data_IF_098950187770
#
_entry.id   IF_098950187770
#
_cell.length_a   1.000
_cell.length_b   1.000
_cell.length_c   1.000
_cell.angle_alpha   90.00
_cell.angle_beta   90.00
_cell.angle_gamma   90.00
#
_symmetry.space_group_name_H-M   'P 1'
#
loop_
_entity.id
_entity.type
_entity.pdbx_description
1 polymer ?
#
# COMPACT_ATOMS: atom_id res chain seq x y z
N UNK A 1 37.01 -14.81 -7.81
CA UNK A 1 37.04 -16.23 -7.14
C UNK A 1 35.21 -16.29 -7.31
N UNK A 2 35.04 -17.20 -7.81
CA UNK A 2 33.42 -18.15 -7.47
C UNK A 2 33.90 -18.70 -6.83
N UNK A 3 33.30 -18.84 -5.44
CA UNK A 3 33.52 -19.37 -4.47
C UNK A 3 32.65 -20.54 -4.82
N UNK A 4 32.91 -22.21 -5.01
CA UNK A 4 31.93 -23.16 -4.95
C UNK A 4 30.70 -22.83 -4.29
N UNK A 5 29.66 -22.67 -4.84
CA UNK A 5 28.39 -22.53 -3.69
C UNK A 5 28.32 -23.95 -3.25
N UNK A 6 28.22 -24.10 -1.63
CA UNK A 6 27.74 -25.03 -1.01
C UNK A 6 26.42 -25.68 -1.51
N UNK A 7 26.04 -26.84 -1.56
CA UNK A 7 24.63 -27.61 -2.19
C UNK A 7 23.55 -26.80 -1.39
N UNK A 8 24.13 -26.75 -0.11
CA UNK A 8 22.87 -25.80 1.03
C UNK A 8 22.50 -24.53 0.36
N UNK A 9 23.67 -23.97 -0.15
CA UNK A 9 23.55 -22.16 -0.55
C UNK A 9 22.25 -22.14 -1.88
N UNK A 10 22.63 -23.05 -2.58
CA UNK A 10 21.91 -23.90 -4.06
C UNK A 10 20.93 -23.91 -3.54
N UNK A 11 20.02 -24.82 -3.08
CA UNK A 11 18.97 -25.65 -2.32
C UNK A 11 18.26 -24.46 -1.30
N UNK A 12 18.87 -23.20 -0.69
CA UNK A 12 18.22 -22.59 0.33
C UNK A 12 17.61 -21.10 -1.11
N UNK A 13 18.61 -20.57 -1.99
CA UNK A 13 18.38 -19.78 -3.19
C UNK A 13 17.18 -20.41 -4.07
N UNK A 14 16.94 -21.97 -4.10
CA UNK A 14 16.04 -22.05 -4.99
C UNK A 14 14.08 -22.15 -4.46
N UNK A 15 14.65 -22.38 -2.85
CA UNK A 15 13.65 -22.53 -2.28
C UNK A 15 12.84 -21.22 -1.82
N UNK A 16 13.91 -19.86 -1.90
CA UNK A 16 13.36 -18.72 -2.07
C UNK A 16 12.90 -18.13 -2.91
N UNK A 17 13.63 -18.48 -4.17
CA UNK A 17 12.85 -18.57 -5.80
C UNK A 17 11.59 -19.13 -5.42
N UNK A 18 10.87 -20.23 -5.18
CA UNK A 18 9.57 -20.74 -5.32
C UNK A 18 8.84 -19.98 -4.42
N UNK A 19 9.30 -19.62 -3.71
CA UNK A 19 8.45 -18.53 -2.00
C UNK A 19 8.15 -17.05 -2.90
N UNK A 20 9.01 -16.58 -3.04
CA UNK A 20 8.99 -15.46 -3.93
C UNK A 20 8.12 -15.32 -5.24
N UNK A 21 8.07 -16.64 -5.76
CA UNK A 21 7.46 -16.96 -6.90
C UNK A 21 5.52 -16.91 -6.37
N UNK A 22 5.31 -17.68 -5.05
CA UNK A 22 3.86 -18.35 -4.48
C UNK A 22 3.67 -16.82 -4.43
N UNK A 23 4.30 -16.04 -3.77
CA UNK A 23 4.05 -14.47 -3.43
C UNK A 23 3.77 -13.30 -4.31
N UNK A 24 4.43 -13.56 -5.82
CA UNK A 24 4.04 -13.07 -6.65
C UNK A 24 2.38 -13.09 -7.26
N UNK A 25 1.88 -12.33 -7.64
CA UNK A 25 0.74 -12.65 -8.12
C UNK A 25 0.04 -11.22 -8.53
N UNK A 26 -1.51 -11.25 -8.97
CA UNK A 26 -2.92 -10.15 -8.85
C UNK A 26 -3.04 -10.51 -7.36
N UNK A 27 -3.31 -9.00 -7.00
CA UNK A 27 -3.82 -8.65 -5.65
C UNK A 27 -5.50 -8.04 -6.49
N UNK A 28 -6.33 -8.15 -5.34
CA UNK A 28 -7.45 -7.82 -5.23
C UNK A 28 -7.57 -7.14 -3.46
N UNK A 29 -7.95 -6.52 -3.35
CA UNK A 29 -8.03 -5.67 -1.72
C UNK A 29 -9.18 -5.29 -1.61
N UNK A 30 -9.86 -4.67 -0.40
CA UNK A 30 -10.16 -3.72 0.15
C UNK A 30 -9.32 -2.56 0.84
N UNK A 31 -9.79 -0.97 0.85
CA UNK A 31 -8.52 -0.36 1.41
C UNK A 31 -9.68 0.72 2.50
N UNK A 32 -9.14 1.33 3.36
CA UNK A 32 -10.25 2.19 4.13
C UNK A 32 -9.12 3.11 5.00
N UNK A 33 -9.40 4.13 4.53
CA UNK A 33 -8.28 5.35 5.81
C UNK A 33 -9.00 7.01 5.60
N UNK A 34 -8.33 7.85 6.29
CA UNK A 34 -9.08 9.41 6.74
C UNK A 34 -8.02 10.03 5.58
N UNK A 35 -9.00 10.95 4.88
CA UNK A 35 -8.76 12.33 4.15
C UNK A 35 -8.59 13.60 4.84
N UNK A 36 -7.77 14.00 5.41
CA UNK A 36 -7.61 15.09 5.70
C UNK A 36 -7.85 16.52 4.32
N UNK A 37 -9.02 17.33 4.74
CA UNK A 37 -9.30 18.29 3.26
C UNK A 37 -8.99 19.71 4.17
N UNK A 38 -8.55 20.22 3.63
CA UNK A 38 -7.72 21.78 3.97
C UNK A 38 -8.34 22.57 3.59
N UNK A 39 -9.12 22.43 2.36
CA UNK A 39 -10.13 23.50 2.28
C UNK A 39 -11.33 23.54 3.23
N UNK A 40 -11.98 22.67 3.43
CA UNK A 40 -12.50 22.33 4.94
C UNK A 40 -12.46 23.31 5.91
N UNK A 41 -11.43 23.06 6.36
CA UNK A 41 -10.51 23.47 7.01
C UNK A 41 -10.59 25.25 7.60
N UNK A 42 -10.27 25.51 6.05
CA UNK A 42 -10.37 27.37 5.89
C UNK A 42 -11.71 27.71 5.82
N UNK A 43 -12.85 27.07 5.11
CA UNK A 43 -14.23 27.50 4.84
C UNK A 43 -14.97 27.32 6.45
N UNK A 44 -14.40 26.54 7.42
CA UNK A 44 -14.97 25.96 8.81
C UNK A 44 -14.13 27.03 9.45
N UNK A 45 -13.17 28.01 9.36
CA UNK A 45 -12.30 28.87 10.77
C UNK A 45 -12.18 27.76 11.35
N UNK A 46 -11.52 26.23 11.34
CA UNK A 46 -10.96 25.68 12.23
C UNK A 46 -10.09 25.38 12.17
N UNK A 47 -9.29 25.98 13.49
CA UNK A 47 -8.27 26.21 14.07
C UNK A 47 -7.36 24.64 14.35
N UNK A 48 -8.38 23.74 14.17
CA UNK A 48 -8.12 22.82 15.75
C UNK A 48 -8.11 21.31 14.96
N UNK A 49 -7.20 20.28 14.49
CA UNK A 49 -7.60 18.88 14.25
C UNK A 49 -8.47 18.35 14.89
N UNK A 50 -8.16 18.91 15.86
CA UNK A 50 -9.15 17.60 16.70
C UNK A 50 -10.80 17.90 17.25
N UNK A 51 -11.00 19.65 16.95
CA UNK A 51 -12.14 20.22 16.83
C UNK A 51 -13.39 20.19 15.98
N UNK A 52 -13.21 19.49 14.75
CA UNK A 52 -14.22 18.94 14.02
C UNK A 52 -14.27 18.14 13.34
N UNK A 53 -15.01 16.92 13.50
CA UNK A 53 -15.25 15.63 12.21
C UNK A 53 -15.80 15.95 10.90
N UNK A 54 -15.90 17.18 10.85
CA UNK A 54 -15.41 17.61 9.24
C UNK A 54 -14.26 17.73 8.67
N UNK A 55 -13.01 17.98 9.11
CA UNK A 55 -12.29 18.01 8.91
C UNK A 55 -11.54 16.35 8.19
N UNK A 56 -11.75 15.02 8.65
CA UNK A 56 -11.55 14.06 8.25
C UNK A 56 -13.01 13.14 7.35
N UNK A 57 -12.73 12.86 6.02
CA UNK A 57 -13.25 11.87 5.23
C UNK A 57 -12.73 10.73 5.58
N UNK A 58 -13.37 9.87 5.76
CA UNK A 58 -13.60 8.86 5.99
C UNK A 58 -13.41 8.01 4.79
N UNK A 59 -12.51 7.22 4.23
CA UNK A 59 -12.02 7.02 2.87
C UNK A 59 -12.33 5.20 2.79
N UNK A 60 -13.40 4.64 1.59
CA UNK A 60 -13.43 3.30 1.79
C UNK A 60 -13.13 2.94 0.35
N UNK A 61 -12.87 1.68 0.38
CA UNK A 61 -12.11 1.24 -1.60
C UNK A 61 -12.15 0.72 -1.97
N UNK A 62 -11.58 -0.04 -3.04
CA UNK A 62 -10.75 -1.06 -3.29
C UNK A 62 -9.42 -0.52 -4.56
N UNK A 63 -8.64 -1.81 -4.19
CA UNK A 63 -7.34 -2.06 -5.10
C UNK A 63 -6.98 -3.26 -5.56
N UNK A 64 -6.65 -3.03 -6.85
CA UNK A 64 -6.24 -3.90 -7.49
C UNK A 64 -4.99 -3.74 -8.31
N UNK A 65 -3.94 -4.77 -8.73
CA UNK A 65 -2.72 -4.66 -9.06
C UNK A 65 -2.18 -5.56 -8.93
N UNK A 66 -0.53 -5.51 -9.30
CA UNK A 66 0.29 -6.90 -9.09
C UNK A 66 1.62 -6.30 -8.43
N UNK A 67 1.62 -7.74 -7.38
CA UNK A 67 2.60 -7.53 -6.84
C UNK A 67 3.92 -8.41 -7.31
N UNK A 68 5.56 -8.43 -6.73
CA UNK A 68 6.22 -9.31 -7.47
C UNK A 68 7.13 -9.31 -6.07
N UNK A 69 7.92 -10.32 -5.63
CA UNK A 69 8.80 -10.74 -4.53
C UNK A 69 10.03 -11.34 -5.72
N UNK A 70 10.33 -11.26 -6.83
CA UNK A 70 10.98 -11.99 -8.10
C UNK A 70 12.54 -10.60 -7.70
N UNK A 71 13.42 -11.73 -7.87
CA UNK A 71 14.87 -10.48 -7.89
C UNK A 71 14.73 -9.74 -9.24
N UNK A 72 14.82 -8.17 -8.95
CA UNK A 72 14.87 -7.55 -10.62
C UNK A 72 16.48 -7.76 -10.54
N UNK A 73 17.04 -7.39 -11.89
CA UNK A 73 17.91 -7.17 -12.33
C UNK A 73 18.75 -6.11 -11.92
N UNK A 74 17.95 -4.66 -11.55
CA UNK A 74 18.45 -3.84 -10.75
C UNK A 74 19.17 -4.09 -9.15
N UNK A 75 18.68 -5.45 -8.63
CA UNK A 75 18.77 -5.89 -7.33
C UNK A 75 19.44 -7.24 -6.54
N UNK A 76 20.75 -7.24 -7.73
CA UNK A 76 21.81 -7.77 -7.02
C UNK A 76 22.33 -8.02 -5.35
N UNK A 77 21.88 -6.97 -4.68
CA UNK A 77 21.97 -6.59 -3.24
C UNK A 77 20.62 -7.13 -2.32
N UNK A 78 19.71 -7.38 -2.72
CA UNK A 78 18.21 -7.96 -2.71
C UNK A 78 17.95 -9.51 -2.27
N UNK A 79 17.98 -9.41 -0.85
CA UNK A 79 17.25 -11.14 -0.54
C UNK A 79 15.83 -11.20 -1.39
N UNK A 80 15.71 -12.33 -2.52
CA UNK A 80 14.27 -12.98 -2.65
C UNK A 80 13.60 -13.27 -1.49
N UNK A 81 12.12 -13.01 -1.85
CA UNK A 81 11.70 -13.82 -0.88
C UNK A 81 11.63 -12.57 0.63
N UNK A 82 12.25 -11.51 0.34
CA UNK A 82 12.21 -10.66 1.93
C UNK A 82 11.64 -9.10 1.27
N UNK A 83 12.47 -8.58 0.02
CA UNK A 83 12.21 -7.39 -0.58
C UNK A 83 11.07 -7.93 -1.91
N UNK A 84 10.05 -7.10 -1.47
CA UNK A 84 8.78 -7.12 -2.77
C UNK A 84 8.86 -5.74 -3.26
N UNK A 85 8.06 -5.64 -4.65
CA UNK A 85 7.60 -4.54 -5.20
C UNK A 85 6.31 -4.67 -5.58
N UNK A 86 5.10 -3.67 -5.84
CA UNK A 86 4.04 -3.73 -5.94
C UNK A 86 3.56 -2.21 -7.07
N UNK A 87 2.16 -2.64 -8.29
CA UNK A 87 1.78 -1.41 -8.51
C UNK A 87 0.78 -1.65 -8.60
N UNK A 88 -0.19 -0.78 -8.26
CA UNK A 88 -1.39 -1.29 -8.02
C UNK A 88 -2.90 0.07 -8.38
N UNK A 89 -3.81 0.52 -8.63
CA UNK A 89 -5.07 1.22 -9.29
C UNK A 89 -5.35 0.97 -7.73
N UNK A 90 -6.10 2.20 -7.06
CA UNK A 90 -7.01 2.27 -6.06
C UNK A 90 -7.97 2.90 -5.76
N UNK A 91 -9.17 2.57 -5.95
CA UNK A 91 -10.31 3.72 -5.87
C UNK A 91 -10.57 3.73 -4.24
N UNK A 92 -10.76 5.16 -4.20
CA UNK A 92 -11.47 5.42 -2.95
C UNK A 92 -12.96 6.15 -3.13
N UNK A 93 -13.76 6.02 -2.39
CA UNK A 93 -14.79 6.77 -2.41
C UNK A 93 -15.18 7.26 -0.98
N UNK A 94 -14.84 8.52 -0.70
CA UNK A 94 -15.23 9.65 0.89
C UNK A 94 -16.79 9.23 1.07
N UNK A 95 -17.37 8.51 2.80
CA UNK A 95 -18.14 9.13 3.17
C UNK A 95 -18.68 10.11 2.96
N UNK A 96 -19.58 10.79 2.46
CA UNK A 96 -20.28 12.32 2.67
C UNK A 96 -20.43 13.06 4.09
N UNK A 97 -20.01 14.03 4.19
CA UNK A 97 -20.49 14.55 5.34
C UNK A 97 -21.21 15.88 5.37
N UNK A 98 -22.68 15.92 6.21
CA UNK A 98 -23.14 17.27 5.85
C UNK A 98 -22.35 18.46 6.61
N UNK A 99 -22.20 19.69 6.05
CA UNK A 99 -21.72 20.82 6.61
C UNK A 99 -22.89 21.88 6.84
N UNK A 100 -22.75 22.62 7.16
CA UNK A 100 -23.57 23.79 7.13
C UNK A 100 -24.07 24.58 5.70
N UNK A 101 -22.85 24.38 4.93
CA UNK A 101 -22.54 25.30 3.70
C UNK A 101 -22.76 24.17 2.37
N UNK A 102 -23.51 22.39 2.57
CA UNK A 102 -23.44 21.57 1.72
C UNK A 102 -23.18 20.30 2.58
N UNK A 103 -23.08 19.18 1.52
CA UNK A 103 -22.81 18.08 1.84
C UNK A 103 -21.33 17.96 0.78
N UNK A 104 -20.30 17.48 1.73
CA UNK A 104 -19.17 16.91 0.73
C UNK A 104 -18.52 15.68 0.89
N UNK A 105 -18.24 15.52 -0.33
CA UNK A 105 -17.68 14.10 -0.27
C UNK A 105 -16.74 14.07 -1.93
N UNK A 106 -15.68 13.12 -1.83
CA UNK A 106 -14.63 13.18 -2.40
C UNK A 106 -14.60 11.69 -2.96
N UNK A 107 -14.28 11.71 -4.02
CA UNK A 107 -13.90 10.38 -4.99
C UNK A 107 -12.45 10.37 -5.78
N UNK A 108 -11.51 9.11 -5.37
CA UNK A 108 -10.27 9.31 -5.57
C UNK A 108 -10.05 8.17 -6.75
N UNK A 109 -9.02 8.15 -7.59
CA UNK A 109 -8.65 6.95 -8.51
C UNK A 109 -6.98 7.16 -8.56
N UNK A 110 -6.19 6.59 -8.46
CA UNK A 110 -4.99 6.18 -7.84
C UNK A 110 -3.83 5.27 -8.39
N UNK A 111 -3.13 5.31 -9.22
CA UNK A 111 -1.91 4.54 -9.15
C UNK A 111 -0.64 4.36 -8.56
N UNK A 112 -0.47 3.64 -7.69
CA UNK A 112 0.63 3.77 -6.71
C UNK A 112 1.65 2.48 -7.08
N UNK A 113 2.87 3.07 -6.20
CA UNK A 113 3.69 1.89 -6.14
C UNK A 113 4.90 2.07 -5.21
N UNK A 114 4.76 1.02 -4.67
CA UNK A 114 4.81 0.66 -3.41
C UNK A 114 6.33 -0.55 -3.12
N UNK A 115 7.42 -0.41 -1.96
CA UNK A 115 8.26 -1.65 -1.69
C UNK A 115 7.98 -2.20 -0.76
N UNK A 116 7.80 -3.54 -1.02
CA UNK A 116 7.27 -4.40 0.23
C UNK A 116 8.42 -4.77 1.19
N UNK A 117 8.46 -4.92 2.25
CA UNK A 117 9.32 -5.29 3.34
C UNK A 117 8.49 -6.51 3.85
N UNK A 118 9.10 -8.21 3.67
CA UNK A 118 8.30 -9.09 4.75
C UNK A 118 9.09 -9.69 5.19
N UNK A 119 9.34 -9.53 6.59
CA UNK A 119 10.10 -10.58 7.11
C UNK A 119 9.50 -11.81 7.59
N UNK A 120 9.78 -12.88 7.71
CA UNK A 120 9.53 -14.04 8.28
C UNK A 120 9.55 -14.27 10.10
N UNK A 121 8.64 -14.26 10.68
CA UNK A 121 8.54 -14.21 11.84
C UNK A 121 9.30 -15.10 12.70
N UNK A 122 10.06 -15.19 13.57
CA UNK A 122 10.81 -16.40 14.40
C UNK A 122 9.95 -17.63 14.91
N UNK A 123 9.05 -16.90 15.38
CA UNK A 123 8.14 -17.66 16.47
C UNK A 123 7.24 -18.40 16.03
N UNK A 124 6.61 -17.83 14.64
CA UNK A 124 5.46 -18.19 13.85
C UNK A 124 5.56 -19.20 12.51
N UNK A 125 6.85 -19.55 12.57
CA UNK A 125 7.33 -20.08 11.41
C UNK A 125 7.00 -19.37 10.16
N UNK A 126 7.05 -20.34 9.19
CA UNK A 126 6.95 -20.29 7.53
C UNK A 126 5.74 -19.19 7.03
N UNK A 127 4.86 -19.40 7.78
CA UNK A 127 3.13 -19.21 7.51
C UNK A 127 2.56 -17.65 7.77
N UNK A 128 3.37 -17.24 8.86
CA UNK A 128 2.94 -15.48 9.06
C UNK A 128 4.53 -14.75 9.00
N UNK A 129 3.98 -14.09 7.64
CA UNK A 129 4.88 -13.18 7.65
C UNK A 129 4.75 -11.37 7.93
N UNK A 130 5.59 -10.84 8.41
CA UNK A 130 4.81 -9.50 9.21
C UNK A 130 6.25 -8.43 8.23
N UNK A 131 5.48 -7.22 7.87
CA UNK A 131 5.75 -6.38 6.74
C UNK A 131 5.46 -5.13 6.86
N UNK A 132 6.10 -4.31 6.40
CA UNK A 132 6.20 -2.87 6.16
C UNK A 132 5.78 -2.70 4.50
N UNK A 133 5.27 -1.77 4.07
CA UNK A 133 5.30 -1.28 2.73
C UNK A 133 5.27 0.45 2.72
N UNK A 134 6.08 1.17 2.28
CA UNK A 134 5.75 2.43 1.67
C UNK A 134 6.10 2.97 0.11
N UNK A 135 5.27 3.23 -0.33
CA UNK A 135 5.02 3.81 -1.80
C UNK A 135 4.83 5.46 -1.96
N UNK A 136 4.56 5.36 -3.50
CA UNK A 136 4.40 6.54 -3.87
C UNK A 136 2.95 6.36 -4.79
N UNK A 137 2.06 7.42 -4.55
CA UNK A 137 1.09 7.29 -5.67
C UNK A 137 0.78 8.83 -6.46
N UNK A 138 -0.27 8.34 -7.63
CA UNK A 138 -0.41 9.76 -7.91
C UNK A 138 -2.14 8.83 -8.16
N UNK A 139 -2.40 10.13 -8.11
CA UNK A 139 -4.39 9.72 -8.63
C UNK A 139 -5.03 11.20 -9.03
N UNK A 140 -5.87 10.78 -9.04
CA UNK A 140 -7.17 12.20 -9.20
C UNK A 140 -8.06 12.22 -8.46
N UNK A 141 -8.54 13.62 -7.92
CA UNK A 141 -9.32 13.32 -6.43
C UNK A 141 -10.61 14.41 -7.09
N UNK A 142 -11.74 13.70 -7.17
CA UNK A 142 -12.84 15.19 -7.63
C UNK A 142 -13.41 14.96 -6.46
N UNK A 143 -13.75 16.66 -6.21
CA UNK A 143 -14.28 17.11 -4.98
C UNK A 143 -15.52 17.25 -5.34
N UNK A 144 -17.27 17.30 -4.84
CA UNK A 144 -18.34 17.52 -4.49
C UNK A 144 -18.64 18.63 -3.09
N UNK A 145 -19.13 19.96 -4.11
CA UNK A 145 -19.84 20.32 -2.59
C UNK A 145 -21.61 21.28 -3.34
N UNK A 146 -22.46 19.91 -2.94
CA UNK A 146 -23.72 19.78 -2.88
C UNK A 146 -24.44 21.06 -1.24
#
# INVERSE_FOLDING_TARGET
YYKAYEDKEVEELIRDLKRANAKSGLILGINTGFFYNHEIMVKTNSSSITGNILNYLFAYGLRFGYQTFRPSFFARLVKPNIIGRRIYIQYYGGAPKKAGFGSVGFQSVMLNGDFLLDFPLPFVGKYLYMGGYMGLGLGVVAHGVN
#
